data_IF_795125992069
#
_entry.id   IF_795125992069
#
_cell.length_a   1.000
_cell.length_b   1.000
_cell.length_c   1.000
_cell.angle_alpha   90.00
_cell.angle_beta   90.00
_cell.angle_gamma   90.00
#
_symmetry.space_group_name_H-M   'P 1'
#
loop_
_entity.id
_entity.type
_entity.pdbx_description
1 polymer ?
#
# COMPACT_ATOMS: atom_id res chain seq x y z
N UNK A 1 -4.97 78.84 -29.62
CA UNK A 1 -5.12 77.43 -30.84
C UNK A 1 -4.57 76.35 -30.23
N UNK A 2 -6.25 75.59 -29.45
CA UNK A 2 -5.81 74.69 -28.63
C UNK A 2 -5.83 73.31 -29.62
N UNK A 3 -3.99 72.78 -28.93
CA UNK A 3 -3.83 71.83 -29.79
C UNK A 3 -4.54 70.33 -28.97
N UNK A 4 -4.94 69.47 -29.31
CA UNK A 4 -6.19 68.65 -28.41
C UNK A 4 -5.03 67.31 -28.46
N UNK A 5 -4.55 66.96 -27.88
CA UNK A 5 -3.64 65.80 -27.48
C UNK A 5 -3.86 64.43 -28.04
N UNK A 6 -4.41 64.25 -29.47
CA UNK A 6 -5.43 62.40 -29.73
C UNK A 6 -4.54 62.63 -31.01
N UNK A 7 -3.48 61.70 -31.35
CA UNK A 7 -2.79 61.12 -32.04
C UNK A 7 -1.88 60.27 -32.19
N UNK A 8 -1.79 58.83 -32.28
CA UNK A 8 -0.19 57.74 -32.05
C UNK A 8 0.64 58.37 -32.63
N UNK A 9 1.09 58.99 -33.03
CA UNK A 9 2.56 59.26 -33.82
C UNK A 9 3.19 60.38 -32.95
N UNK A 10 4.60 59.89 -33.12
CA UNK A 10 6.17 60.08 -32.51
C UNK A 10 5.70 61.87 -33.40
N UNK A 11 6.75 63.21 -32.82
CA UNK A 11 6.95 63.88 -33.04
C UNK A 11 7.89 64.45 -34.68
N UNK A 12 8.03 63.04 -35.69
CA UNK A 12 8.81 63.17 -36.48
C UNK A 12 7.95 62.13 -37.39
N UNK A 13 6.33 62.12 -37.50
CA UNK A 13 5.41 61.53 -38.37
C UNK A 13 5.71 60.38 -38.60
N UNK A 14 6.18 59.19 -37.71
CA UNK A 14 6.05 57.74 -37.94
C UNK A 14 4.99 56.92 -36.55
N UNK A 15 4.55 56.67 -37.18
CA UNK A 15 3.04 55.48 -36.46
C UNK A 15 3.98 54.60 -35.34
N UNK A 16 3.58 55.16 -34.26
CA UNK A 16 4.04 54.33 -33.41
C UNK A 16 3.19 53.30 -32.66
N UNK A 17 4.11 52.62 -33.77
CA UNK A 17 3.45 51.01 -33.89
C UNK A 17 3.61 50.49 -32.62
N UNK A 18 2.72 50.66 -31.53
CA UNK A 18 3.02 49.76 -30.48
C UNK A 18 2.90 48.18 -30.59
N UNK A 19 3.96 47.98 -30.41
CA UNK A 19 4.68 46.00 -30.63
C UNK A 19 3.48 45.61 -30.01
N UNK A 20 2.35 44.55 -30.67
CA UNK A 20 1.46 44.38 -29.88
C UNK A 20 1.75 43.39 -28.37
N UNK A 21 1.37 44.18 -27.42
CA UNK A 21 1.94 43.55 -25.79
C UNK A 21 0.95 42.45 -26.34
N UNK A 22 1.75 40.92 -25.39
CA UNK A 22 1.40 39.82 -25.47
C UNK A 22 0.36 40.41 -23.99
N UNK A 23 -1.10 40.77 -24.49
CA UNK A 23 -2.21 40.73 -23.90
C UNK A 23 -2.92 39.52 -23.51
N UNK A 24 -2.34 39.29 -22.35
CA UNK A 24 -3.18 37.86 -21.95
C UNK A 24 -2.24 36.78 -21.99
N UNK A 25 -1.68 36.10 -23.31
CA UNK A 25 -0.78 35.45 -23.90
C UNK A 25 0.70 34.95 -22.46
N UNK A 26 1.15 35.88 -21.56
CA UNK A 26 1.50 35.70 -20.75
C UNK A 26 0.69 35.20 -18.92
N UNK A 27 -0.35 35.93 -18.57
CA UNK A 27 -1.24 35.63 -18.15
C UNK A 27 -2.25 34.27 -17.79
N UNK A 28 -2.08 33.49 -19.30
CA UNK A 28 -2.90 32.44 -19.46
C UNK A 28 -1.99 31.71 -19.27
N UNK A 29 -0.38 31.85 -19.73
CA UNK A 29 0.05 30.60 -19.49
C UNK A 29 1.12 30.32 -17.85
N UNK A 30 0.74 31.45 -17.44
CA UNK A 30 1.40 31.31 -15.75
C UNK A 30 -0.10 30.92 -15.29
N UNK A 31 -1.57 31.21 -15.51
CA UNK A 31 -2.32 30.29 -14.87
C UNK A 31 -2.61 28.93 -15.14
N UNK A 32 -2.56 28.45 -16.83
CA UNK A 32 -2.22 27.14 -16.75
C UNK A 32 -1.09 26.25 -16.09
N UNK A 33 0.71 27.06 -16.17
CA UNK A 33 1.17 26.77 -15.30
C UNK A 33 1.26 26.58 -13.60
N UNK A 34 0.36 27.71 -13.34
CA UNK A 34 -0.66 27.09 -11.71
C UNK A 34 -1.46 26.44 -11.62
N UNK A 35 -2.62 25.90 -12.69
CA UNK A 35 -3.24 25.00 -12.79
C UNK A 35 -2.45 23.10 -12.91
N UNK A 36 -1.26 23.39 -13.47
CA UNK A 36 -0.63 22.13 -14.17
C UNK A 36 0.19 22.17 -12.66
N UNK A 37 0.69 23.12 -11.57
CA UNK A 37 1.43 22.89 -10.70
C UNK A 37 0.27 22.01 -9.64
N UNK A 38 -1.02 22.81 -9.31
CA UNK A 38 -1.70 21.87 -8.85
C UNK A 38 -2.40 20.90 -8.85
N UNK A 39 -2.34 20.55 -10.15
CA UNK A 39 -2.47 18.92 -10.28
C UNK A 39 -1.61 18.02 -10.19
N UNK A 40 -0.56 18.47 -10.62
CA UNK A 40 1.10 17.70 -9.81
C UNK A 40 1.16 17.39 -8.68
N UNK A 41 0.69 18.59 -8.08
CA UNK A 41 0.38 18.32 -6.28
C UNK A 41 -0.21 17.70 -5.74
N UNK A 42 -1.92 17.67 -6.34
CA UNK A 42 -2.74 16.69 -5.69
C UNK A 42 -2.42 15.60 -6.39
N UNK A 43 -1.66 14.98 -7.50
CA UNK A 43 -1.32 13.88 -7.73
C UNK A 43 -0.37 13.44 -7.12
N UNK A 44 1.10 14.06 -6.69
CA UNK A 44 1.50 13.76 -5.92
C UNK A 44 1.30 13.36 -4.16
N UNK A 45 0.39 14.26 -3.61
CA UNK A 45 -0.41 13.96 -2.44
C UNK A 45 -0.87 12.66 -2.80
N UNK A 46 -1.67 12.88 -3.33
CA UNK A 46 -2.14 10.96 -3.56
C UNK A 46 -1.49 10.05 -3.62
N UNK A 47 -0.14 10.11 -4.41
CA UNK A 47 0.97 8.72 -4.37
C UNK A 47 1.39 8.68 -3.11
N UNK A 48 1.81 10.05 -2.31
CA UNK A 48 2.42 9.93 -0.92
C UNK A 48 1.29 9.10 0.07
N UNK A 49 0.16 9.55 -0.20
CA UNK A 49 -0.58 8.81 0.78
C UNK A 49 -0.75 7.03 0.54
N UNK A 50 -0.42 6.55 -0.85
CA UNK A 50 -0.62 5.09 -1.39
C UNK A 50 0.22 4.38 -0.87
N UNK A 51 1.96 5.17 -1.32
CA UNK A 51 2.99 4.86 -1.51
C UNK A 51 3.96 5.85 -1.02
N UNK A 52 4.30 6.40 0.20
CA UNK A 52 5.38 7.30 0.41
C UNK A 52 6.33 7.53 0.70
N UNK A 53 7.40 7.88 0.05
CA UNK A 53 8.43 8.54 -0.50
C UNK A 53 9.26 8.01 0.45
N UNK A 54 10.72 7.56 0.52
CA UNK A 54 11.87 7.49 1.35
C UNK A 54 12.04 9.09 2.06
N UNK A 55 12.11 9.43 2.99
CA UNK A 55 12.78 10.77 3.53
C UNK A 55 14.64 10.25 4.63
N UNK A 56 14.79 11.51 4.38
CA UNK A 56 16.39 11.34 4.87
C UNK A 56 15.76 11.55 6.26
N UNK A 57 16.28 11.31 7.55
CA UNK A 57 16.01 12.12 8.71
C UNK A 57 17.59 12.30 9.30
N UNK A 58 17.84 13.03 10.19
CA UNK A 58 18.69 12.80 10.86
C UNK A 58 18.98 12.21 11.60
N UNK A 59 20.83 11.21 11.98
CA UNK A 59 20.61 9.98 13.20
C UNK A 59 21.86 10.82 13.85
N UNK A 60 22.06 10.59 14.81
CA UNK A 60 23.12 10.57 15.94
C UNK A 60 23.30 12.10 16.74
N UNK A 61 22.14 12.46 17.54
CA UNK A 61 22.16 13.92 18.01
C UNK A 61 23.47 14.51 18.31
N UNK A 62 23.66 15.83 17.68
CA UNK A 62 25.09 16.26 18.31
C UNK A 62 25.10 16.64 19.28
N UNK A 63 26.33 16.17 20.33
CA UNK A 63 26.34 16.73 21.50
C UNK A 63 27.62 18.24 21.53
N UNK A 64 28.28 17.90 20.11
CA UNK A 64 29.09 19.30 20.38
C UNK A 64 29.06 19.61 18.50
N UNK A 65 29.57 21.20 18.68
CA UNK A 65 29.79 21.74 17.03
C UNK A 65 30.97 21.78 16.96
N UNK A 66 31.74 21.10 15.66
CA UNK A 66 32.80 21.00 15.46
C UNK A 66 32.87 21.73 13.76
N UNK A 67 33.37 22.73 13.80
CA UNK A 67 33.26 23.45 12.56
C UNK A 67 33.58 22.59 11.28
N UNK A 68 34.87 21.43 11.61
CA UNK A 68 34.80 20.61 10.44
C UNK A 68 33.99 19.23 9.97
N UNK A 69 32.67 19.41 10.11
CA UNK A 69 32.12 18.42 10.42
C UNK A 69 30.85 19.31 9.60
N UNK A 70 30.24 18.36 9.13
CA UNK A 70 28.55 18.71 8.21
C UNK A 70 27.75 18.14 9.53
N UNK A 71 26.24 18.87 9.62
CA UNK A 71 25.81 18.71 10.31
C UNK A 71 24.58 18.83 9.58
N UNK A 72 23.47 17.92 10.03
CA UNK A 72 21.93 17.63 9.79
C UNK A 72 21.30 18.03 10.75
N UNK A 73 20.06 18.55 9.39
CA UNK A 73 18.76 19.09 10.57
C UNK A 73 17.88 17.73 10.51
N UNK A 74 16.93 17.50 12.00
CA UNK A 74 16.18 16.50 11.69
C UNK A 74 15.49 15.73 10.35
N UNK A 75 15.11 16.79 9.43
CA UNK A 75 14.27 16.22 8.14
C UNK A 75 15.96 15.86 7.18
N UNK A 76 17.01 15.51 7.91
CA UNK A 76 18.09 14.90 6.80
C UNK A 76 18.90 16.26 5.78
N UNK A 77 18.34 17.33 6.05
CA UNK A 77 18.86 18.53 5.20
C UNK A 77 20.07 18.85 5.84
N UNK A 78 20.85 19.81 5.16
CA UNK A 78 22.41 20.13 5.93
C UNK A 78 21.93 21.67 6.73
N UNK A 79 22.85 21.30 7.90
CA UNK A 79 22.34 22.49 8.74
C UNK A 79 23.56 23.52 8.32
N UNK A 80 23.26 24.79 8.40
CA UNK A 80 23.83 26.42 7.92
C UNK A 80 23.39 26.80 8.83
N UNK A 81 24.68 26.93 10.24
CA UNK A 81 25.28 27.49 11.13
C UNK A 81 25.75 28.45 10.82
N UNK A 82 26.51 29.13 9.83
CA UNK A 82 27.18 30.51 9.54
C UNK A 82 26.34 31.79 9.60
N UNK A 83 26.73 32.56 10.67
CA UNK A 83 26.27 34.16 10.66
C UNK A 83 25.80 34.23 9.14
N UNK A 84 24.62 34.82 8.87
CA UNK A 84 24.32 36.05 7.72
C UNK A 84 24.48 37.25 7.81
N UNK A 85 25.73 38.39 7.69
CA UNK A 85 25.78 39.42 7.15
C UNK A 85 24.76 40.22 6.60
N UNK A 86 23.74 40.89 7.06
CA UNK A 86 22.40 41.18 5.97
C UNK A 86 23.63 42.62 5.41
N UNK A 87 24.44 42.94 4.82
CA UNK A 87 24.83 43.83 4.36
C UNK A 87 23.92 44.86 3.91
N UNK A 88 23.15 45.80 4.64
CA UNK A 88 22.01 46.80 4.44
C UNK A 88 22.41 47.73 3.18
N UNK A 89 22.40 47.34 2.04
CA UNK A 89 23.12 47.81 1.13
C UNK A 89 22.02 49.36 0.50
N UNK A 90 21.32 50.20 1.25
CA UNK A 90 21.51 51.61 0.89
C UNK A 90 21.53 52.82 -0.04
N UNK A 91 23.02 52.72 0.15
CA UNK A 91 23.34 53.54 -1.00
C UNK A 91 24.07 52.27 -2.00
N UNK A 92 24.24 52.93 -3.60
CA UNK A 92 24.52 52.29 -4.38
C UNK A 92 26.11 52.75 -4.72
N UNK A 93 26.56 52.40 -3.78
CA UNK A 93 28.42 52.28 -4.19
C UNK A 93 28.65 50.96 -4.13
N UNK A 94 29.08 50.52 -5.58
CA UNK A 94 29.89 49.23 -5.42
C UNK A 94 31.43 49.09 -4.53
N UNK A 95 31.83 49.91 -3.78
CA UNK A 95 32.53 49.83 -2.62
C UNK A 95 32.09 49.66 -1.63
N UNK A 96 30.89 49.60 -1.30
CA UNK A 96 29.78 48.79 -0.04
C UNK A 96 30.44 47.13 -0.53
N UNK A 97 29.98 46.81 -1.34
CA UNK A 97 29.81 45.02 -1.64
C UNK A 97 31.35 44.76 -1.86
N UNK A 98 32.29 45.24 -2.52
CA UNK A 98 33.49 45.14 -1.79
C UNK A 98 34.36 45.34 -0.58
N UNK A 99 33.53 46.06 0.19
CA UNK A 99 33.87 46.39 1.72
C UNK A 99 33.03 45.07 2.64
N UNK A 100 31.57 44.72 1.64
CA UNK A 100 31.20 43.20 2.33
C UNK A 100 31.97 42.17 2.28
N UNK A 101 32.65 41.99 0.68
CA UNK A 101 33.07 41.47 0.93
C UNK A 101 35.02 41.35 1.79
N UNK A 102 35.17 42.03 2.22
CA UNK A 102 36.33 42.61 2.91
C UNK A 102 36.11 42.52 4.41
N UNK A 103 34.75 42.64 5.04
CA UNK A 103 34.10 42.31 5.95
C UNK A 103 34.02 41.11 6.86
N UNK A 104 33.87 40.43 5.40
CA UNK A 104 34.07 38.51 5.50
C UNK A 104 35.41 38.17 5.82
N UNK A 105 36.28 39.18 5.39
CA UNK A 105 37.76 38.57 5.38
C UNK A 105 38.27 39.29 6.57
N UNK A 106 37.85 40.82 7.23
CA UNK A 106 38.40 41.78 7.76
C UNK A 106 37.61 42.01 9.62
N UNK A 107 36.32 40.74 9.84
CA UNK A 107 35.67 40.43 10.81
C UNK A 107 36.92 39.42 11.46
N UNK A 108 37.90 39.22 11.42
CA UNK A 108 38.97 38.60 12.12
C UNK A 108 40.15 40.22 13.09
N UNK A 109 39.70 40.70 12.64
CA UNK A 109 40.78 42.17 13.23
C UNK A 109 40.27 42.52 14.62
N UNK A 110 38.98 42.72 15.02
CA UNK A 110 38.91 43.28 16.44
C UNK A 110 37.70 42.36 17.20
N UNK A 111 39.01 41.60 17.89
CA UNK A 111 38.23 40.68 18.82
C UNK A 111 36.84 39.22 18.32
N UNK A 112 38.02 38.36 17.96
CA UNK A 112 37.38 36.77 18.16
C UNK A 112 35.59 36.68 17.76
N UNK A 113 35.24 37.25 16.53
CA UNK A 113 33.86 37.56 15.55
C UNK A 113 34.31 35.62 15.01
N UNK A 114 33.22 34.80 16.15
CA UNK A 114 33.18 33.27 15.05
C UNK A 114 32.40 33.35 13.80
N UNK A 115 32.81 33.34 12.67
CA UNK A 115 31.94 33.12 11.39
C UNK A 115 31.13 32.41 11.56
N UNK A 116 30.93 31.37 12.77
CA UNK A 116 29.17 30.55 13.26
C UNK A 116 28.83 31.05 14.44
N UNK A 117 27.33 30.82 13.67
CA UNK A 117 26.59 31.29 14.74
C UNK A 117 25.92 30.85 16.02
N UNK A 118 26.95 30.72 16.90
CA UNK A 118 27.43 30.05 17.99
C UNK A 118 26.34 29.98 18.91
N UNK A 119 24.93 30.95 18.98
CA UNK A 119 23.69 31.00 19.46
C UNK A 119 22.64 29.98 18.85
N UNK A 120 23.05 29.88 17.66
CA UNK A 120 22.08 29.16 17.11
C UNK A 120 22.14 27.08 17.14
N UNK A 121 23.69 27.41 16.70
CA UNK A 121 24.54 26.19 17.18
C UNK A 121 24.15 25.96 18.12
N UNK A 122 24.25 26.03 19.53
CA UNK A 122 24.15 25.91 21.17
C UNK A 122 22.92 25.61 21.47
N UNK A 123 21.97 26.41 20.48
CA UNK A 123 20.35 26.13 20.70
C UNK A 123 19.69 24.52 20.29
N UNK A 124 20.59 24.42 18.75
CA UNK A 124 20.28 23.26 18.25
C UNK A 124 21.08 21.87 18.85
N UNK A 125 22.22 22.01 19.74
CA UNK A 125 22.71 20.88 20.55
C UNK A 125 21.76 20.58 21.35
N UNK A 126 21.62 22.06 22.20
CA UNK A 126 20.35 22.11 23.54
C UNK A 126 19.04 21.47 23.00
N UNK A 127 18.65 21.64 22.07
CA UNK A 127 17.20 20.80 21.65
C UNK A 127 17.13 19.24 21.06
N UNK A 128 18.49 18.64 20.89
CA UNK A 128 18.82 17.93 19.83
C UNK A 128 18.46 17.76 18.57
N UNK A 129 18.43 18.82 17.89
CA UNK A 129 17.78 19.42 16.56
C UNK A 129 19.13 19.12 15.88
N UNK A 130 20.32 19.09 15.99
CA UNK A 130 21.51 18.88 14.92
C UNK A 130 22.00 17.53 15.21
N UNK A 131 22.27 16.96 14.00
CA UNK A 131 22.34 15.49 13.33
C UNK A 131 24.14 15.67 13.08
N UNK A 132 24.67 14.50 13.32
CA UNK A 132 26.11 14.07 12.86
C UNK A 132 26.31 13.23 11.58
N UNK A 133 24.92 12.56 11.53
CA UNK A 133 24.28 11.82 10.71
C UNK A 133 23.10 11.51 9.66
N UNK A 134 22.92 11.11 8.61
CA UNK A 134 21.91 10.89 7.85
C UNK A 134 21.52 9.51 7.33
N UNK A 135 20.45 9.44 7.40
CA UNK A 135 19.84 8.15 7.15
C UNK A 135 18.77 8.36 5.98
N UNK A 136 18.46 7.51 5.12
CA UNK A 136 17.45 6.82 4.47
C UNK A 136 16.07 6.47 5.31
N UNK A 137 15.06 6.56 5.35
CA UNK A 137 13.93 5.57 5.94
C UNK A 137 13.38 5.20 4.96
N UNK A 138 12.72 4.05 4.78
CA UNK A 138 11.86 3.72 3.98
C UNK A 138 10.80 4.07 5.09
N UNK A 139 9.47 4.90 5.02
CA UNK A 139 8.11 4.95 5.54
C UNK A 139 7.90 3.44 6.01
N UNK A 140 7.65 2.79 6.56
CA UNK A 140 6.73 1.75 6.77
C UNK A 140 5.15 1.76 6.10
N UNK A 141 5.35 1.31 4.60
CA UNK A 141 4.54 1.09 4.21
C UNK A 141 2.86 0.31 4.80
N UNK A 142 2.23 1.33 5.70
CA UNK A 142 0.91 0.51 6.30
C UNK A 142 0.17 -0.32 5.11
N UNK A 143 0.32 0.58 4.30
CA UNK A 143 -0.56 -0.57 3.02
C UNK A 143 0.15 -2.23 2.87
N UNK A 144 1.19 -2.00 2.50
CA UNK A 144 2.88 -3.58 2.69
C UNK A 144 2.09 -4.21 3.56
N UNK A 145 2.04 -3.91 4.65
CA UNK A 145 1.54 -4.96 6.01
C UNK A 145 0.36 -4.81 5.91
N UNK A 146 -0.90 -4.10 5.71
CA UNK A 146 -2.43 -4.57 5.76
C UNK A 146 -2.40 -5.55 4.35
N UNK A 147 -1.89 -5.69 3.15
CA UNK A 147 -1.66 -6.97 2.50
C UNK A 147 -1.06 -8.16 2.78
N UNK A 148 -0.12 -8.27 3.80
CA UNK A 148 0.27 -9.22 4.17
C UNK A 148 -0.43 -9.66 5.30
N UNK A 149 -1.04 -9.05 6.49
CA UNK A 149 -1.86 -9.38 7.63
C UNK A 149 -3.10 -9.84 6.57
N UNK A 150 -3.79 -9.24 5.33
CA UNK A 150 -4.65 -9.78 4.92
C UNK A 150 -4.71 -11.30 4.41
N UNK A 151 -3.35 -11.63 3.74
CA UNK A 151 -2.92 -13.04 3.82
C UNK A 151 -3.16 -13.83 4.38
N UNK A 152 -1.93 -13.56 5.76
CA UNK A 152 -1.96 -14.37 7.21
C UNK A 152 -3.72 -14.34 7.19
N UNK A 153 -4.13 -13.32 7.69
CA UNK A 153 -5.71 -13.88 8.20
C UNK A 153 -6.52 -14.75 7.31
N UNK A 154 -6.45 -14.59 6.08
CA UNK A 154 -6.97 -15.38 5.27
C UNK A 154 -6.57 -17.25 5.20
N UNK A 155 -5.27 -16.98 5.11
CA UNK A 155 -4.59 -18.22 5.20
C UNK A 155 -4.92 -19.21 6.55
N UNK A 156 -4.75 -17.95 7.66
CA UNK A 156 -5.17 -18.97 9.24
C UNK A 156 -6.33 -19.11 9.55
N UNK A 157 -7.52 -18.79 8.90
CA UNK A 157 -8.75 -18.79 9.00
C UNK A 157 -8.92 -20.63 8.04
N UNK A 158 -8.59 -20.56 7.00
CA UNK A 158 -9.08 -21.47 6.35
C UNK A 158 -8.03 -22.97 6.54
N UNK A 159 -6.49 -22.68 6.97
CA UNK A 159 -6.02 -23.70 7.51
C UNK A 159 -6.42 -24.11 9.05
N UNK A 160 -7.18 -23.14 9.43
CA UNK A 160 -7.88 -24.21 10.84
C UNK A 160 -9.13 -24.28 9.74
N UNK A 161 -9.78 -24.19 9.21
CA UNK A 161 -10.95 -25.12 8.56
C UNK A 161 -10.45 -26.53 8.25
N UNK A 162 -9.51 -26.51 7.46
CA UNK A 162 -8.47 -27.67 6.77
C UNK A 162 -8.46 -28.62 8.31
N UNK A 163 -7.55 -27.87 9.10
CA UNK A 163 -7.18 -29.10 10.17
C UNK A 163 -8.64 -29.33 11.42
N UNK A 164 -9.39 -28.62 11.45
CA UNK A 164 -10.91 -28.92 12.00
C UNK A 164 -11.57 -30.33 10.96
N UNK A 165 -11.38 -29.96 9.61
CA UNK A 165 -11.83 -30.88 8.62
C UNK A 165 -11.22 -32.37 8.94
N UNK A 166 -10.15 -32.39 8.68
CA UNK A 166 -9.19 -33.71 9.06
C UNK A 166 -9.75 -34.03 10.03
N UNK A 167 -9.59 -33.16 11.54
CA UNK A 167 -9.78 -33.65 12.67
C UNK A 167 -11.16 -35.04 12.77
N UNK A 168 -12.46 -34.46 12.12
CA UNK A 168 -13.46 -34.94 11.70
C UNK A 168 -13.50 -36.10 10.89
N UNK A 169 -12.95 -36.07 9.90
CA UNK A 169 -12.45 -36.90 8.90
C UNK A 169 -11.64 -38.16 9.43
N UNK A 170 -10.26 -37.85 9.98
CA UNK A 170 -10.10 -39.04 10.94
C UNK A 170 -10.81 -39.74 12.01
N UNK A 171 -11.31 -39.13 12.48
CA UNK A 171 -12.54 -39.68 13.51
C UNK A 171 -13.54 -40.66 12.72
N UNK A 172 -13.94 -39.92 11.77
CA UNK A 172 -14.67 -41.03 10.85
C UNK A 172 -14.34 -42.11 10.02
N UNK A 173 -13.20 -41.86 9.77
CA UNK A 173 -12.19 -43.00 9.03
C UNK A 173 -12.14 -44.09 10.57
N UNK A 174 -11.35 -43.63 11.70
CA UNK A 174 -11.59 -44.56 12.96
C UNK A 174 -12.28 -45.35 13.03
N UNK A 175 -13.77 -45.12 13.10
CA UNK A 175 -14.91 -45.42 13.30
C UNK A 175 -14.96 -46.45 12.33
N UNK A 176 -15.35 -45.88 10.82
CA UNK A 176 -15.12 -47.09 9.74
C UNK A 176 -14.67 -47.74 10.35
N UNK A 177 -13.10 -47.99 10.68
CA UNK A 177 -11.95 -49.24 10.01
C UNK A 177 -12.01 -50.08 11.69
N UNK A 178 -12.80 -49.47 12.90
CA UNK A 178 -12.34 -49.81 13.98
C UNK A 178 -14.19 -51.01 13.74
N UNK A 179 -14.95 -50.14 13.14
CA UNK A 179 -16.59 -51.56 12.89
C UNK A 179 -16.27 -52.13 11.49
N UNK A 180 -15.25 -51.80 11.00
CA UNK A 180 -14.95 -53.23 9.63
C UNK A 180 -13.55 -54.14 10.66
N UNK A 181 -12.90 -53.71 11.71
CA UNK A 181 -12.01 -54.81 11.67
C UNK A 181 -10.95 -54.67 11.47
N UNK A 182 -10.37 -53.58 10.58
CA UNK A 182 -9.30 -53.12 9.68
C UNK A 182 -8.33 -51.90 10.68
N UNK A 183 -8.85 -51.37 11.42
CA UNK A 183 -7.69 -50.90 12.96
C UNK A 183 -6.68 -51.62 13.05
N UNK A 184 -5.55 -50.84 12.74
CA UNK A 184 -3.77 -51.19 13.06
C UNK A 184 -3.68 -52.27 11.75
N UNK A 185 -4.71 -52.06 10.24
CA UNK A 185 -3.84 -52.77 9.37
C UNK A 185 -3.34 -52.07 8.22
N UNK A 186 -2.75 -52.38 7.12
CA UNK A 186 -2.73 -51.71 6.45
C UNK A 186 -3.46 -50.68 5.58
N UNK A 187 -4.59 -50.92 5.33
CA UNK A 187 -5.92 -49.84 5.27
C UNK A 187 -5.87 -48.84 6.22
N UNK A 188 -5.33 -48.83 7.49
CA UNK A 188 -5.55 -47.82 8.58
C UNK A 188 -4.34 -46.77 7.81
N UNK A 189 -3.42 -47.57 7.83
CA UNK A 189 -2.08 -46.85 7.54
C UNK A 189 -2.38 -45.49 6.50
N UNK A 190 -2.56 -46.66 5.07
CA UNK A 190 -3.14 -45.61 3.62
C UNK A 190 -4.04 -44.98 3.93
N UNK A 191 -4.98 -44.81 4.75
CA UNK A 191 -6.04 -44.08 4.96
C UNK A 191 -5.85 -42.96 5.53
N UNK A 192 -5.02 -43.43 6.44
CA UNK A 192 -4.24 -41.64 7.08
C UNK A 192 -3.46 -41.21 6.36
N UNK A 193 -2.78 -41.66 5.47
CA UNK A 193 -1.46 -40.82 4.73
C UNK A 193 -2.26 -40.19 3.90
N UNK A 194 -3.47 -40.78 2.98
CA UNK A 194 -4.62 -39.92 2.48
C UNK A 194 -5.30 -39.23 2.89
N UNK A 195 -5.18 -39.17 4.21
CA UNK A 195 -6.17 -37.69 5.07
C UNK A 195 -4.76 -36.76 4.93
N UNK A 196 -3.64 -37.28 5.66
CA UNK A 196 -2.79 -36.22 5.76
C UNK A 196 -2.22 -35.50 4.23
N UNK A 197 -2.26 -36.03 2.91
CA UNK A 197 -1.94 -35.72 1.70
C UNK A 197 -3.43 -34.62 1.27
N UNK A 198 -4.06 -34.98 1.84
CA UNK A 198 -5.58 -34.35 1.22
C UNK A 198 -5.73 -32.64 2.18
N UNK A 199 -4.51 -32.76 3.50
CA UNK A 199 -4.70 -31.98 4.58
C UNK A 199 -3.74 -30.97 3.75
N UNK A 200 -2.77 -31.42 3.86
CA UNK A 200 -1.54 -30.41 2.54
C UNK A 200 -2.07 -30.07 1.69
N UNK A 201 -2.45 -30.67 0.68
CA UNK A 201 -3.06 -30.15 -0.59
C UNK A 201 -4.05 -28.94 -0.13
N UNK A 202 -4.97 -28.96 0.60
CA UNK A 202 -5.93 -28.01 1.58
C UNK A 202 -5.39 -26.88 1.89
N UNK A 203 -4.05 -26.91 2.92
CA UNK A 203 -3.07 -26.15 3.45
C UNK A 203 -2.19 -25.13 1.67
N UNK A 204 -2.24 -26.09 0.98
CA UNK A 204 -1.27 -25.56 -0.27
C UNK A 204 -3.02 -24.51 -1.03
N UNK A 205 -4.08 -25.07 -0.97
CA UNK A 205 -5.23 -24.25 -1.62
C UNK A 205 -5.00 -23.05 -0.82
N UNK A 206 -5.26 -23.25 0.50
CA UNK A 206 -5.61 -21.99 1.72
C UNK A 206 -4.44 -20.78 1.06
N UNK A 207 -3.35 -21.33 1.25
CA UNK A 207 -2.13 -20.26 0.47
C UNK A 207 -2.37 -19.62 -0.66
N UNK A 208 -3.11 -20.39 -1.95
CA UNK A 208 -3.50 -19.46 -3.07
C UNK A 208 -4.55 -18.67 -2.58
N UNK A 209 -5.51 -19.16 -1.60
CA UNK A 209 -6.61 -17.96 -1.42
C UNK A 209 -6.58 -16.97 -1.18
N UNK A 210 -4.68 -17.41 -0.09
CA UNK A 210 -4.78 -15.87 0.80
C UNK A 210 -3.82 -14.76 -0.41
N UNK A 211 -3.51 -15.79 -0.49
CA UNK A 211 -2.65 -14.55 -2.23
C UNK A 211 -3.43 -14.12 -3.02
N UNK A 212 -5.20 -14.56 -3.33
CA UNK A 212 -5.59 -14.10 -4.44
C UNK A 212 -6.51 -12.82 -3.66
N UNK A 213 -6.29 -13.48 -2.56
CA UNK A 213 -6.98 -11.88 -1.31
C UNK A 213 -6.34 -10.93 -1.13
N UNK A 214 -4.77 -10.97 -1.21
CA UNK A 214 -4.06 -10.15 -1.29
C UNK A 214 -3.72 -9.37 -2.45
N UNK A 215 -4.09 -9.65 -3.65
CA UNK A 215 -3.70 -9.21 -4.77
C UNK A 215 -4.57 -8.64 -5.16
N UNK A 216 -5.92 -9.33 -4.89
CA UNK A 216 -7.44 -8.74 -5.08
C UNK A 216 -6.87 -7.22 -4.19
N UNK A 217 -6.77 -6.66 -2.93
CA UNK A 217 -6.80 -5.74 -1.65
C UNK A 217 -5.69 -5.02 -2.92
N UNK A 218 -4.39 -5.06 -3.22
CA UNK A 218 -3.34 -4.40 -4.11
C UNK A 218 -4.32 -4.29 -4.97
N UNK A 219 -4.73 -4.43 -5.84
CA UNK A 219 -5.43 -4.25 -7.18
C UNK A 219 -6.72 -3.18 -7.03
N UNK A 220 -7.57 -3.65 -6.36
CA UNK A 220 -8.48 -1.97 -5.65
C UNK A 220 -7.74 -0.74 -5.22
N UNK A 221 -6.66 -0.96 -4.46
CA UNK A 221 -6.51 0.22 -3.76
C UNK A 221 -5.47 0.70 -4.99
N UNK A 222 -4.87 0.05 -5.85
CA UNK A 222 -4.19 0.39 -7.19
C UNK A 222 -5.37 1.42 -8.34
N UNK A 223 -6.71 0.21 -8.27
CA UNK A 223 -7.73 1.28 -9.04
C UNK A 223 -8.35 2.29 -8.68
N UNK A 224 -8.46 2.18 -6.71
CA UNK A 224 -8.40 3.64 -6.01
C UNK A 224 -7.21 4.66 -6.86
N UNK A 225 -6.61 4.73 -6.44
CA UNK A 225 -4.99 5.76 -6.47
C UNK A 225 -5.47 5.96 -8.10
N UNK A 226 -5.79 5.55 -9.14
CA UNK A 226 -5.72 5.65 -10.66
C UNK A 226 -7.21 6.72 -10.93
N UNK A 227 -8.27 6.01 -9.80
CA UNK A 227 -9.45 7.11 -10.11
C UNK A 227 -9.30 8.48 -9.22
N UNK A 228 -8.64 8.46 -8.07
CA UNK A 228 -8.01 9.64 -7.68
C UNK A 228 -7.13 10.67 -8.47
N UNK A 229 -6.44 10.13 -9.33
CA UNK A 229 -5.30 10.71 -10.53
C UNK A 229 -6.19 11.35 -11.27
N UNK A 230 -7.07 10.88 -11.85
CA UNK A 230 -7.70 11.28 -12.78
C UNK A 230 -8.94 12.03 -12.46
N UNK A 231 -9.52 12.58 -11.10
CA UNK A 231 -9.94 13.35 -10.48
C UNK A 231 -9.28 14.78 -10.03
N UNK A 232 -7.93 14.28 -9.61
CA UNK A 232 -7.02 15.62 -9.64
C UNK A 232 -6.58 16.07 -11.20
N UNK A 233 -6.76 15.19 -12.33
CA UNK A 233 -6.35 16.08 -13.33
C UNK A 233 -7.54 16.91 -14.03
N UNK A 234 -9.35 16.53 -13.23
CA UNK A 234 -10.34 17.22 -13.36
C UNK A 234 -10.01 18.61 -12.80
N UNK A 235 -8.97 18.88 -11.80
CA UNK A 235 -9.04 20.02 -10.95
C UNK A 235 -9.37 20.17 -9.30
N UNK A 236 -9.45 18.73 -8.83
CA UNK A 236 -9.34 18.27 -7.57
C UNK A 236 -8.49 19.09 -7.26
N UNK A 237 -8.01 20.50 -5.70
CA UNK A 237 -7.82 20.77 -4.84
C UNK A 237 -6.94 19.62 -3.72
N UNK A 238 -5.56 19.84 -3.58
CA UNK A 238 -4.94 18.73 -2.83
C UNK A 238 -5.31 18.56 -1.43
N UNK A 239 -5.94 18.79 -0.77
CA UNK A 239 -6.99 19.40 0.85
C UNK A 239 -8.18 17.74 0.38
N UNK A 240 -8.86 18.26 -0.80
CA UNK A 240 -9.79 17.51 -0.81
C UNK A 240 -9.59 16.29 -1.52
N UNK A 241 -8.27 15.97 -2.45
CA UNK A 241 -7.51 15.08 -3.24
C UNK A 241 -7.15 14.30 -1.70
N UNK A 242 -6.62 14.61 -1.08
CA UNK A 242 -5.99 13.76 0.01
C UNK A 242 -7.25 13.20 1.10
N UNK A 243 -8.41 13.85 0.86
CA UNK A 243 -9.67 13.36 2.22
C UNK A 243 -10.16 12.03 1.35
N UNK A 244 -10.82 12.50 0.01
CA UNK A 244 -10.76 11.56 -0.93
C UNK A 244 -10.43 10.19 -0.90
N UNK A 245 -8.55 10.41 -0.74
CA UNK A 245 -7.77 9.11 -0.82
C UNK A 245 -8.07 8.48 0.74
N UNK A 246 -8.11 9.07 1.67
CA UNK A 246 -8.27 8.53 3.13
C UNK A 246 -9.19 7.87 3.17
N UNK A 247 -10.57 8.28 3.15
CA UNK A 247 -11.72 7.70 2.79
C UNK A 247 -11.38 6.82 1.71
N UNK A 248 -11.36 6.33 0.54
CA UNK A 248 -10.92 5.56 -0.55
C UNK A 248 -10.12 4.36 0.26
N UNK A 249 -9.22 4.62 0.91
CA UNK A 249 -8.25 3.98 1.85
C UNK A 249 -8.69 3.32 3.13
N UNK A 250 -10.08 3.75 3.82
CA UNK A 250 -10.43 3.45 5.08
C UNK A 250 -11.62 2.04 4.27
N UNK A 251 -12.47 2.20 2.99
CA UNK A 251 -13.05 1.38 2.25
C UNK A 251 -12.61 0.53 2.07
N UNK A 252 -11.57 0.45 1.19
CA UNK A 252 -11.17 -1.10 0.94
C UNK A 252 -10.38 -1.51 2.49
N UNK A 253 -9.67 -0.73 3.50
CA UNK A 253 -9.69 -1.55 4.80
C UNK A 253 -10.66 -2.71 4.82
N UNK A 254 -12.17 -1.49 5.34
CA UNK A 254 -13.52 -2.36 5.90
C UNK A 254 -13.36 -2.87 4.83
N UNK A 255 -13.63 -3.07 3.30
CA UNK A 255 -13.55 -4.40 2.24
C UNK A 255 -13.06 -5.22 3.05
N UNK A 256 -11.85 -5.70 2.55
CA UNK A 256 -10.73 -6.44 3.25
C UNK A 256 -10.99 -7.28 4.51
N UNK A 257 -11.33 -6.21 5.44
CA UNK A 257 -12.07 -6.89 6.79
C UNK A 257 -13.28 -7.76 6.32
N UNK A 258 -13.95 -7.81 5.97
CA UNK A 258 -15.50 -8.14 5.29
C UNK A 258 -15.06 -9.62 4.44
N UNK A 259 -14.44 -9.31 4.02
CA UNK A 259 -13.33 -10.71 2.85
C UNK A 259 -12.53 -11.60 3.95
N UNK A 260 -11.76 -11.47 5.02
CA UNK A 260 -11.25 -12.16 6.00
C UNK A 260 -12.47 -13.51 6.74
N UNK A 261 -13.71 -12.13 6.92
CA UNK A 261 -14.64 -12.98 7.59
C UNK A 261 -15.37 -13.94 6.76
N UNK A 262 -15.26 -13.97 5.18
CA UNK A 262 -16.08 -14.73 4.70
C UNK A 262 -15.19 -15.65 3.46
N UNK A 263 -13.72 -15.38 3.72
CA UNK A 263 -13.05 -16.84 2.87
C UNK A 263 -12.87 -17.78 3.94
N UNK A 264 -13.77 -18.81 3.50
CA UNK A 264 -13.75 -20.13 4.41
C UNK A 264 -13.68 -21.36 2.72
N UNK A 265 -12.59 -22.10 3.18
CA UNK A 265 -12.45 -23.32 2.39
C UNK A 265 -13.33 -24.38 2.26
N UNK A 266 -14.37 -24.75 1.21
CA UNK A 266 -15.38 -25.70 0.82
C UNK A 266 -15.05 -26.88 2.23
N UNK A 267 -16.22 -27.57 1.68
CA UNK A 267 -15.83 -29.30 2.27
C UNK A 267 -14.57 -30.03 1.12
N UNK A 268 -13.47 -29.74 1.81
CA UNK A 268 -12.49 -31.24 1.24
C UNK A 268 -12.78 -32.22 1.57
N UNK A 269 -13.08 -32.82 2.79
CA UNK A 269 -12.79 -34.16 3.10
C UNK A 269 -14.93 -34.87 2.68
N UNK A 270 -15.34 -34.07 2.37
CA UNK A 270 -17.07 -34.39 1.99
C UNK A 270 -17.25 -35.57 1.31
N UNK A 271 -15.96 -35.70 0.04
CA UNK A 271 -15.96 -37.16 -0.53
C UNK A 271 -15.55 -38.61 0.34
N UNK A 272 -14.81 -38.18 1.18
CA UNK A 272 -14.25 -39.30 2.08
C UNK A 272 -15.30 -39.88 2.79
N UNK A 273 -16.26 -39.67 3.89
CA UNK A 273 -17.25 -40.23 4.31
C UNK A 273 -18.62 -40.84 3.33
N UNK A 274 -18.74 -40.50 2.09
CA UNK A 274 -19.51 -40.69 1.33
C UNK A 274 -19.06 -42.12 0.23
N UNK A 275 -17.58 -42.06 0.27
CA UNK A 275 -17.04 -42.98 -0.75
C UNK A 275 -17.02 -44.52 0.13
N UNK A 276 -16.74 -44.24 1.38
CA UNK A 276 -17.12 -45.60 2.36
C UNK A 276 -18.18 -45.82 2.53
N UNK A 277 -19.07 -44.67 3.04
CA UNK A 277 -20.86 -45.50 2.81
C UNK A 277 -20.96 -45.45 1.55
N UNK A 278 -20.65 -45.34 0.85
CA UNK A 278 -21.06 -46.13 -1.01
C UNK A 278 -20.44 -47.59 -1.57
N UNK A 279 -19.14 -47.81 -0.52
CA UNK A 279 -18.03 -48.86 -0.69
C UNK A 279 -18.98 -49.97 -0.25
N UNK A 280 -19.83 -49.18 1.17
CA UNK A 280 -20.89 -50.63 2.10
C UNK A 280 -21.74 -50.91 1.66
N UNK A 281 -22.53 -50.03 0.74
CA UNK A 281 -23.86 -50.25 0.66
C UNK A 281 -23.37 -50.79 -1.39
N UNK A 282 -22.33 -50.82 -2.21
CA UNK A 282 -22.59 -51.67 -2.92
C UNK A 282 -21.67 -53.57 -2.48
N UNK A 283 -21.32 -53.26 -1.64
CA UNK A 283 -20.59 -54.92 -1.40
C UNK A 283 -21.69 -55.42 -0.47
N UNK A 284 -22.66 -54.68 0.41
CA UNK A 284 -23.58 -55.47 0.27
C UNK A 284 -24.82 -55.58 -0.04
N UNK A 285 -25.37 -54.81 -1.16
CA UNK A 285 -26.15 -55.39 -2.45
C UNK A 285 -25.73 -56.59 -3.25
N UNK A 286 -24.45 -56.37 -3.44
CA UNK A 286 -23.58 -57.53 -4.13
C UNK A 286 -23.60 -59.11 -3.40
N UNK A 287 -23.33 -58.83 -2.36
CA UNK A 287 -23.84 -60.13 -1.08
C UNK A 287 -24.75 -60.40 -0.88
N UNK A 288 -26.23 -59.35 -0.99
CA UNK A 288 -27.51 -60.47 -0.76
C UNK A 288 -28.30 -60.63 -2.01
N UNK A 289 -27.33 -60.27 -3.24
CA UNK A 289 -28.09 -61.23 -4.34
C UNK A 289 -27.76 -62.79 -4.27
N UNK A 290 -26.03 -63.07 -3.83
CA UNK A 290 -25.80 -64.10 -3.97
C UNK A 290 -26.27 -65.47 -2.96
N UNK A 291 -27.09 -65.12 -2.11
CA UNK A 291 -27.66 -65.79 -0.84
C UNK A 291 -29.05 -65.95 -0.74
N UNK A 292 -30.16 -65.74 -2.08
CA UNK A 292 -31.45 -65.88 -1.48
C UNK A 292 -31.56 -66.91 -3.47
N UNK A 293 -31.10 -67.80 -3.47
CA UNK A 293 -31.64 -69.23 -4.02
C UNK A 293 -31.99 -69.93 -3.05
N UNK A 294 -32.70 -70.29 -2.90
CA UNK A 294 -33.67 -70.96 -2.52
C UNK A 294 -34.81 -70.86 -1.26
N UNK A 295 -35.98 -70.62 -1.31
CA UNK A 295 -37.29 -70.91 -0.57
C UNK A 295 -38.17 -70.07 -1.34
N UNK A 296 -39.18 -71.37 -1.40
CA UNK A 296 -40.39 -70.43 -1.34
C UNK A 296 -41.17 -69.92 -2.63
N UNK A 297 -41.84 -70.94 -3.58
CA UNK A 297 -42.42 -70.90 -4.65
C UNK A 297 -43.71 -70.28 -4.45
N UNK A 298 -44.41 -68.92 -5.42
CA UNK A 298 -45.78 -68.59 -5.39
C UNK A 298 -46.40 -68.76 -7.07
N UNK A 299 -47.43 -69.77 -6.63
CA UNK A 299 -48.00 -70.06 -8.12
C UNK A 299 -48.70 -68.80 -9.17
N UNK A 300 -48.20 -68.61 -10.50
CA UNK A 300 -49.34 -68.08 -11.85
C UNK A 300 -50.20 -68.50 -11.83
N UNK A 301 -51.62 -68.60 -11.11
CA UNK A 301 -52.58 -68.69 -11.80
C UNK A 301 -53.22 -68.06 -12.98
N UNK A 302 -52.81 -68.63 -14.20
CA UNK A 302 -53.82 -68.17 -15.67
C UNK A 302 -55.65 -68.78 -15.35
N UNK A 303 -55.85 -67.54 -15.68
CA UNK A 303 -57.02 -68.14 -16.25
C UNK A 303 -57.45 -67.14 -17.11
N UNK A 304 -57.58 -67.18 -18.14
CA UNK A 304 -57.88 -66.32 -19.83
C UNK A 304 -59.25 -67.23 -19.94
N UNK A 305 -60.40 -66.53 -20.02
CA UNK A 305 -61.69 -66.84 -20.63
C UNK A 305 -62.46 -65.66 -21.42
N UNK A 306 -62.31 -65.07 -22.24
CA UNK A 306 -63.27 -64.30 -23.02
C UNK A 306 -64.32 -65.17 -23.35
N UNK A 307 -65.72 -64.75 -22.78
CA UNK A 307 -66.65 -64.43 -24.18
C UNK A 307 -67.55 -63.46 -23.76
#
# INVERSE_FOLDING_TARGET
>A
MIFSKHNGYSPDGRRLCHKGGDGGASAMRRQEEERQARINAAIKTINDIFDPPEYKQGTNAASEFDPDKTYYNKDGSVFDGRKKFNVNSSSGNAFNQIVGNIVDQVGQTSGSASAWDMDKINKAIANRELFTGVETVKPENKREKLYDEQRQAVYDINAKDVNRQYGDAEKANRFGLARNGLMGGSADVDSNARLQEMTNEGLVKAGGIADNASSALRTADESARQSLIAMAQSGIDTGTAQQMAQQQLESTSQRAQGERSGASIGNLFGGLSQAYLRGNTNQNTTQNVVNNGYNGGNSVRKTYSGS
#
